data_IF_235249281702
#
_entry.id   IF_235249281702
#
_cell.length_a   1.000
_cell.length_b   1.000
_cell.length_c   1.000
_cell.angle_alpha   90.00
_cell.angle_beta   90.00
_cell.angle_gamma   90.00
#
_symmetry.space_group_name_H-M   'P 1'
#
loop_
_entity.id
_entity.type
_entity.pdbx_description
1 polymer ?
#
# COMPACT_ATOMS: atom_id res chain seq x y z
N UNK A 1 -6.62 5.02 4.29
CA UNK A 1 -6.84 4.74 2.34
C UNK A 1 -6.80 2.96 2.80
N UNK A 2 -6.33 2.13 3.09
CA UNK A 2 -5.78 1.09 3.38
C UNK A 2 -7.24 0.30 3.28
N UNK A 3 -7.95 0.87 3.89
CA UNK A 3 -9.06 0.45 4.76
C UNK A 3 -10.63 0.08 3.46
N UNK A 4 -10.23 0.83 1.83
CA UNK A 4 -11.35 1.01 1.27
C UNK A 4 -10.52 -0.64 0.51
N UNK A 5 -9.16 -1.01 0.52
CA UNK A 5 -8.58 -1.77 0.27
C UNK A 5 -9.30 -3.45 0.75
N UNK A 6 -9.16 -3.28 2.09
CA UNK A 6 -9.84 -4.16 2.81
C UNK A 6 -11.37 -4.73 2.84
N UNK A 7 -11.85 -3.41 2.90
CA UNK A 7 -13.98 -3.75 2.18
C UNK A 7 -13.47 -4.58 1.10
N UNK A 8 -13.31 -4.35 -0.14
CA UNK A 8 -13.17 -4.73 -1.09
C UNK A 8 -12.53 -6.13 -1.31
N UNK A 9 -11.70 -6.60 -0.70
CA UNK A 9 -11.18 -7.60 -0.34
C UNK A 9 -11.72 -8.48 0.16
N UNK A 10 -12.76 -8.14 0.92
CA UNK A 10 -13.50 -9.12 2.17
C UNK A 10 -14.96 -9.09 1.22
N UNK A 11 -15.10 -8.32 0.49
CA UNK A 11 -16.34 -8.11 -0.50
C UNK A 11 -16.22 -9.34 -1.91
N UNK A 12 -14.43 -9.38 -2.29
CA UNK A 12 -14.73 -10.01 -2.91
C UNK A 12 -14.10 -11.61 -2.63
N UNK A 13 -14.82 -12.10 -0.94
CA UNK A 13 -13.96 -13.43 -0.41
C UNK A 13 -12.53 -13.50 -0.27
N UNK A 14 -12.16 -12.87 -0.11
CA UNK A 14 -10.53 -12.67 0.04
C UNK A 14 -10.40 -12.44 1.40
N UNK A 15 -8.82 -12.34 2.14
CA UNK A 15 -8.46 -12.17 3.12
C UNK A 15 -8.36 -10.52 3.52
N UNK A 16 -9.26 -9.46 4.51
CA UNK A 16 -9.15 -8.53 4.40
C UNK A 16 -7.23 -7.69 5.18
N UNK A 17 -7.12 -8.48 5.61
CA UNK A 17 -5.87 -8.01 6.42
C UNK A 17 -4.87 -8.14 5.38
N UNK A 18 -4.62 -9.51 4.17
CA UNK A 18 -2.99 -10.15 3.79
C UNK A 18 -3.68 -10.00 2.06
N UNK A 19 -5.07 -9.53 1.40
CA UNK A 19 -5.12 -9.51 0.01
C UNK A 19 -5.28 -8.28 -0.43
N UNK A 20 -5.06 -7.60 0.32
CA UNK A 20 -5.15 -5.65 -0.38
C UNK A 20 -4.84 -5.69 -1.48
N UNK A 21 -3.41 -6.27 -1.47
CA UNK A 21 -2.68 -6.28 -2.95
C UNK A 21 -2.97 -6.87 -3.95
N UNK A 22 -4.20 -7.82 -3.87
CA UNK A 22 -4.20 -8.76 -5.15
C UNK A 22 -5.79 -7.67 -5.51
N UNK A 23 -6.17 -6.93 -4.55
CA UNK A 23 -7.38 -5.77 -5.04
C UNK A 23 -6.47 -4.88 -5.80
N UNK A 24 -4.77 -4.22 -5.68
CA UNK A 24 -4.76 -3.31 -6.44
C UNK A 24 -3.94 -3.85 -7.57
N UNK A 25 -3.69 -5.66 -7.71
CA UNK A 25 -3.32 -6.06 -8.97
C UNK A 25 -4.66 -5.96 -9.38
N UNK A 26 -5.88 -6.28 -9.37
CA UNK A 26 -7.07 -6.54 -9.93
C UNK A 26 -7.71 -5.21 -10.59
N UNK A 27 -7.07 -3.83 -9.84
CA UNK A 27 -6.82 -2.75 -10.71
C UNK A 27 -6.79 -2.97 -12.04
N UNK A 28 -5.61 -3.33 -12.73
CA UNK A 28 -4.53 -3.51 -14.22
C UNK A 28 -5.72 -4.18 -14.89
N UNK A 29 -7.17 -4.66 -14.74
CA UNK A 29 -7.36 -5.57 -15.56
C UNK A 29 -9.40 -4.39 -15.44
N UNK A 30 -8.88 -3.63 -14.85
CA UNK A 30 -10.45 -2.83 -14.78
C UNK A 30 -10.34 -1.87 -16.43
N UNK A 31 -11.64 -1.08 -17.03
CA UNK A 31 -11.22 -0.56 -18.25
C UNK A 31 -12.57 0.13 -17.79
N UNK A 32 -13.18 1.31 -16.73
CA UNK A 32 -14.54 1.65 -16.91
C UNK A 32 -13.97 2.04 -15.41
N UNK A 33 -14.22 3.52 -15.09
CA UNK A 33 -14.40 3.60 -13.31
C UNK A 33 -16.01 3.90 -13.45
N UNK A 34 -16.57 3.50 -11.86
CA UNK A 34 -17.68 3.45 -11.62
C UNK A 34 -18.36 4.74 -10.81
N UNK A 35 -19.09 5.59 -11.75
CA UNK A 35 -19.05 6.89 -11.37
C UNK A 35 -19.52 7.25 -10.16
N UNK A 36 -20.93 6.61 -10.04
CA UNK A 36 -21.54 6.32 -8.71
C UNK A 36 -20.86 5.54 -7.23
N UNK A 37 -19.77 5.53 -7.54
CA UNK A 37 -18.96 4.73 -6.51
C UNK A 37 -19.25 5.28 -4.98
N UNK A 38 -19.64 6.35 -5.02
CA UNK A 38 -19.57 7.07 -3.09
C UNK A 38 -20.91 6.18 -2.64
N UNK A 39 -22.01 6.11 -3.24
CA UNK A 39 -22.99 5.65 -3.30
C UNK A 39 -22.42 3.82 -3.02
N UNK A 40 -21.51 3.63 -3.35
CA UNK A 40 -21.21 1.91 -2.89
C UNK A 40 -20.63 1.76 -1.50
N UNK A 41 -20.26 2.93 -1.08
CA UNK A 41 -19.97 3.10 0.37
C UNK A 41 -21.34 3.86 1.46
N UNK A 42 -21.51 3.09 2.65
CA UNK A 42 -22.35 3.48 3.40
C UNK A 42 -21.29 5.08 4.05
N UNK A 43 -21.11 5.94 4.04
CA UNK A 43 -20.47 7.15 4.31
C UNK A 43 -20.61 6.91 5.92
N UNK A 44 -22.06 7.13 6.85
CA UNK A 44 -21.90 6.79 8.33
C UNK A 44 -20.83 5.73 8.76
N UNK A 45 -20.23 4.65 8.18
CA UNK A 45 -19.28 4.17 8.57
C UNK A 45 -17.86 4.36 8.59
N UNK A 46 -17.77 6.12 7.67
CA UNK A 46 -16.23 6.28 7.89
C UNK A 46 -16.21 7.48 8.60
N UNK A 47 -16.53 7.77 9.48
CA UNK A 47 -16.81 8.60 10.17
C UNK A 47 -16.18 8.20 11.65
N UNK A 48 -16.16 7.27 12.26
CA UNK A 48 -15.52 6.79 13.18
C UNK A 48 -14.53 5.61 12.95
N UNK A 49 -12.90 6.14 12.93
CA UNK A 49 -11.40 5.72 12.60
C UNK A 49 -11.46 3.76 12.44
N UNK A 50 -12.34 3.45 13.24
CA UNK A 50 -11.90 2.18 13.72
C UNK A 50 -12.03 0.90 13.08
N UNK A 51 -13.34 0.97 12.22
CA UNK A 51 -13.37 -0.39 11.62
C UNK A 51 -14.00 -0.16 10.22
N UNK A 52 -13.28 -0.11 9.16
CA UNK A 52 -13.74 -0.65 7.29
C UNK A 52 -13.77 -1.83 7.62
N UNK A 53 -15.37 -2.29 7.74
CA UNK A 53 -15.98 -3.90 7.53
C UNK A 53 -16.53 -3.57 5.99
N UNK A 54 -16.98 -5.08 5.99
CA UNK A 54 -17.98 -4.99 5.00
C UNK A 54 -19.37 -4.65 5.35
N UNK A 55 -19.46 -4.38 6.36
CA UNK A 55 -20.85 -3.48 6.52
C UNK A 55 -21.13 -1.96 6.66
N UNK A 56 -19.70 -2.00 5.49
CA UNK A 56 -19.56 -0.43 5.16
C UNK A 56 -20.32 -0.45 4.24
N UNK A 57 -20.29 -1.75 3.02
CA UNK A 57 -20.98 -1.44 1.56
C UNK A 57 -22.36 -1.54 1.38
N UNK A 58 -23.10 -0.88 0.87
CA UNK A 58 -24.37 -0.40 -0.07
C UNK A 58 -24.75 -1.70 -0.23
N UNK A 59 -25.57 -2.87 0.32
CA UNK A 59 -26.06 -4.10 -0.64
C UNK A 59 -27.08 -4.04 -1.46
N UNK A 60 -27.32 -2.72 -1.43
CA UNK A 60 -28.50 -2.17 -2.38
C UNK A 60 -27.95 -1.83 -3.83
N UNK A 61 -26.90 -1.45 -3.82
CA UNK A 61 -25.86 -0.78 -4.96
C UNK A 61 -26.14 -2.00 -5.84
N UNK A 62 -26.40 -1.26 -7.46
CA UNK A 62 -26.57 -2.69 -8.71
C UNK A 62 -25.24 -3.23 -8.86
N UNK A 63 -23.97 -2.75 -8.43
CA UNK A 63 -22.77 -3.42 -8.40
C UNK A 63 -22.56 -4.54 -7.81
N UNK A 64 -23.18 -4.36 -6.57
CA UNK A 64 -22.99 -5.71 -5.10
C UNK A 64 -23.24 -6.80 -5.39
N UNK A 65 -24.24 -7.10 -6.11
CA UNK A 65 -24.26 -9.03 -6.19
C UNK A 65 -23.86 -9.42 -7.69
N UNK A 66 -22.99 -8.25 -8.46
CA UNK A 66 -22.40 -8.57 -9.53
C UNK A 66 -20.83 -8.67 -9.28
N UNK A 67 -20.39 -7.92 -8.44
CA UNK A 67 -18.91 -7.85 -7.87
C UNK A 67 -18.82 -8.50 -6.51
N UNK A 68 -19.83 -9.05 -6.01
CA UNK A 68 -19.66 -10.16 -4.58
C UNK A 68 -18.81 -11.39 -5.06
N UNK A 69 -18.13 -12.02 -4.14
CA UNK A 69 -17.26 -13.01 -4.33
C UNK A 69 -16.41 -12.91 -5.86
N UNK A 70 -16.21 -11.86 -6.85
CA UNK A 70 -15.84 -12.14 -7.82
C UNK A 70 -17.10 -12.62 -8.56
N UNK A 71 -18.11 -12.42 -8.68
CA UNK A 71 -19.36 -13.11 -9.75
C UNK A 71 -19.09 -12.55 -10.94
N UNK A 72 -18.59 -11.77 -11.26
CA UNK A 72 -18.18 -10.91 -12.39
C UNK A 72 -17.43 -10.50 -12.47
N UNK A 73 -15.83 -10.80 -13.43
CA UNK A 73 -14.60 -10.62 -13.22
C UNK A 73 -14.46 -9.39 -13.56
N UNK A 74 -14.86 -9.08 -15.14
CA UNK A 74 -15.16 -7.34 -15.39
C UNK A 74 -15.60 -6.79 -14.14
N UNK A 75 -16.34 -6.57 -13.75
CA UNK A 75 -17.36 -5.55 -13.01
C UNK A 75 -16.22 -5.47 -11.38
N UNK A 76 -15.84 -6.56 -11.33
CA UNK A 76 -14.65 -6.54 -9.94
C UNK A 76 -13.58 -6.18 -10.21
N UNK A 77 -12.78 -6.30 -11.32
CA UNK A 77 -11.66 -5.33 -12.03
C UNK A 77 -12.13 -3.79 -11.96
N UNK A 78 -13.35 -3.08 -12.70
CA UNK A 78 -13.57 -2.28 -12.71
C UNK A 78 -13.67 -1.70 -11.13
N UNK A 79 -14.29 -2.56 -10.35
CA UNK A 79 -14.55 -1.84 -8.81
C UNK A 79 -13.20 -1.83 -8.51
N UNK A 80 -12.28 -2.45 -8.65
CA UNK A 80 -10.73 -2.75 -7.67
C UNK A 80 -10.13 -1.33 -8.45
N UNK A 81 -10.16 -0.76 -10.05
CA UNK A 81 -9.67 0.03 -10.54
C UNK A 81 -10.39 1.48 -10.12
N UNK A 82 -11.64 1.80 -9.71
CA UNK A 82 -12.66 2.69 -9.03
C UNK A 82 -11.85 3.25 -7.65
N UNK A 83 -11.64 1.77 -7.27
CA UNK A 83 -10.65 2.04 -5.12
C UNK A 83 -9.72 2.46 -5.67
N UNK A 84 -8.97 2.19 -6.71
CA UNK A 84 -7.10 2.15 -6.67
C UNK A 84 -6.62 3.77 -7.14
N UNK A 85 -8.34 4.50 -8.30
CA UNK A 85 -8.20 5.64 -8.58
C UNK A 85 -8.91 6.82 -7.08
N UNK A 86 -9.64 6.44 -6.74
CA UNK A 86 -10.26 7.25 -5.78
C UNK A 86 -9.50 7.35 -4.59
N UNK A 87 -8.58 6.23 -4.10
CA UNK A 87 -7.30 6.13 -3.30
C UNK A 87 -6.27 7.35 -3.48
N UNK A 88 -5.68 7.14 -4.85
CA UNK A 88 -4.47 7.73 -5.35
C UNK A 88 -5.13 9.42 -5.27
N UNK A 89 -6.35 9.74 -6.15
CA UNK A 89 -6.82 10.85 -5.81
C UNK A 89 -6.48 11.99 -4.06
N UNK A 90 -7.69 11.17 -3.26
CA UNK A 90 -7.27 11.83 -1.85
C UNK A 90 -5.91 11.88 -1.67
N UNK A 91 -5.03 10.43 -1.58
CA UNK A 91 -3.30 11.07 -1.21
C UNK A 91 -3.13 11.99 -2.05
N UNK A 92 -3.18 11.89 -3.07
CA UNK A 92 -1.98 13.30 -3.93
C UNK A 92 -2.73 14.77 -3.67
N UNK A 93 -4.12 14.61 -3.58
CA UNK A 93 -4.72 15.86 -3.07
C UNK A 93 -4.29 16.09 -1.74
N UNK A 94 -4.34 15.34 -0.63
CA UNK A 94 -4.02 15.48 0.87
C UNK A 94 -2.50 15.76 0.89
N UNK A 95 -1.65 15.21 0.00
CA UNK A 95 -0.33 15.39 0.05
C UNK A 95 -0.17 17.01 -0.32
N UNK A 96 -0.70 17.26 -2.01
CA UNK A 96 -0.45 18.72 -1.74
C UNK A 96 -1.12 20.12 -1.29
N UNK A 97 -2.26 19.64 -0.95
CA UNK A 97 -2.97 20.48 -0.02
C UNK A 97 -1.78 20.64 1.83
N UNK A 98 -0.92 19.54 2.21
CA UNK A 98 -0.15 19.78 3.12
C UNK A 98 1.04 20.63 2.71
N UNK A 99 1.85 20.63 1.68
CA UNK A 99 2.53 21.05 0.93
C UNK A 99 2.68 22.70 1.22
N UNK A 100 1.26 22.77 0.49
CA UNK A 100 0.99 24.39 0.20
C UNK A 100 0.78 25.40 1.55
N UNK A 101 -0.10 24.06 2.25
CA UNK A 101 -0.37 24.86 3.61
C UNK A 101 1.17 24.99 4.50
N UNK A 102 1.86 24.00 4.22
CA UNK A 102 3.42 24.29 5.57
C UNK A 102 4.80 24.28 4.83
N UNK A 103 4.43 24.18 3.37
CA UNK A 103 6.21 24.80 2.90
C UNK A 103 6.73 24.26 2.84
N UNK A 104 6.72 22.55 3.30
CA UNK A 104 7.10 21.84 3.33
C UNK A 104 8.03 21.16 2.12
N UNK A 105 9.45 20.47 2.27
CA UNK A 105 9.91 20.28 1.18
C UNK A 105 10.32 18.51 1.31
N UNK A 106 9.96 17.87 2.61
CA UNK A 106 10.21 16.06 2.96
C UNK A 106 8.74 15.71 3.12
N UNK A 107 8.69 14.65 2.66
CA UNK A 107 6.97 13.79 2.24
C UNK A 107 7.99 12.63 3.11
N UNK A 108 7.46 12.19 4.20
CA UNK A 108 7.56 10.71 4.42
C UNK A 108 6.29 9.97 4.67
N UNK A 109 6.16 8.71 3.94
CA UNK A 109 5.02 8.05 3.90
C UNK A 109 4.95 6.93 4.58
N UNK A 110 4.42 6.22 5.75
CA UNK A 110 3.92 5.03 6.01
C UNK A 110 2.84 4.74 6.40
N UNK A 111 2.76 3.55 7.40
CA UNK A 111 1.46 2.66 6.89
C UNK A 111 1.02 1.89 5.66
N UNK A 112 -0.02 0.73 5.83
CA UNK A 112 0.03 -0.16 5.04
C UNK A 112 0.03 0.18 3.98
N UNK A 113 -0.86 1.19 3.46
CA UNK A 113 -1.44 2.00 2.01
C UNK A 113 0.15 2.55 1.48
N UNK A 114 0.95 2.89 2.41
CA UNK A 114 2.68 3.05 1.60
C UNK A 114 3.11 2.04 0.77
N UNK A 115 2.83 0.78 0.86
CA UNK A 115 3.34 -0.36 -0.14
C UNK A 115 2.08 -0.51 -1.30
N UNK A 116 1.54 0.72 -1.47
CA UNK A 116 0.71 0.92 -3.33
C UNK A 116 1.93 1.44 -3.94
N UNK A 117 2.92 0.67 -4.61
CA UNK A 117 3.49 0.73 -5.74
C UNK A 117 3.10 2.01 -6.78
N UNK A 118 1.69 1.52 -7.05
CA UNK A 118 1.14 2.38 -8.40
C UNK A 118 0.75 3.60 -7.87
N UNK A 119 0.15 4.14 -6.54
CA UNK A 119 -0.16 5.55 -5.99
C UNK A 119 0.74 5.99 -6.10
N UNK A 120 1.57 5.58 -5.43
CA UNK A 120 3.24 6.08 -4.67
C UNK A 120 4.17 6.23 -5.97
N UNK A 121 3.73 5.79 -7.28
CA UNK A 121 4.36 6.49 -8.19
C UNK A 121 3.52 7.37 -9.05
N UNK A 122 2.42 7.53 -8.66
CA UNK A 122 1.62 8.46 -9.47
C UNK A 122 1.84 9.66 -8.70
N UNK A 123 1.89 9.14 -7.28
CA UNK A 123 2.30 10.84 -5.89
C UNK A 123 3.61 11.25 -6.45
N UNK A 124 4.28 10.22 -6.79
CA UNK A 124 5.96 10.67 -7.58
C UNK A 124 5.84 11.70 -8.47
N UNK A 125 5.33 11.70 -9.70
CA UNK A 125 4.74 12.23 -11.16
C UNK A 125 4.04 13.53 -10.76
N UNK A 126 3.39 13.52 -9.73
CA UNK A 126 1.98 14.80 -9.54
C UNK A 126 3.17 15.87 -8.82
N UNK A 127 4.36 15.52 -7.77
CA UNK A 127 5.07 16.49 -6.71
C UNK A 127 6.50 17.01 -7.50
N UNK A 128 6.69 18.42 -7.62
CA UNK A 128 7.57 19.14 -7.68
C UNK A 128 8.72 18.38 -7.18
N UNK A 129 9.45 19.22 -8.48
CA UNK A 129 11.26 18.53 -8.34
C UNK A 129 12.15 18.19 -6.89
N UNK A 130 11.61 19.43 -6.23
CA UNK A 130 12.07 20.37 -5.01
C UNK A 130 12.05 19.53 -4.11
N UNK A 131 10.78 18.52 -4.45
CA UNK A 131 10.03 17.92 -2.91
C UNK A 131 10.20 16.89 -2.82
N UNK A 132 11.16 16.49 -1.89
CA UNK A 132 11.43 15.31 -1.31
C UNK A 132 10.56 13.81 -1.20
N UNK A 133 10.34 13.12 -1.36
CA UNK A 133 9.68 12.05 -1.07
C UNK A 133 10.46 10.19 -0.47
N UNK A 134 9.81 9.91 0.31
CA UNK A 134 10.41 9.09 1.28
C UNK A 134 9.46 7.89 1.27
N UNK A 135 9.41 6.99 1.32
CA UNK A 135 8.61 5.81 1.21
C UNK A 135 9.17 4.73 2.20
N UNK A 136 8.71 4.60 3.26
CA UNK A 136 9.31 3.11 4.69
C UNK A 136 9.18 2.28 4.18
N UNK A 137 10.11 1.74 3.52
CA UNK A 137 10.35 -0.09 2.83
C UNK A 137 9.06 -1.04 3.79
N UNK A 138 9.61 -0.72 5.17
CA UNK A 138 8.83 -1.61 6.03
C UNK A 138 7.43 -1.04 6.51
N UNK A 139 6.86 -0.54 5.56
CA UNK A 139 5.51 0.57 6.61
C UNK A 139 4.51 -0.14 6.88
N UNK A 140 4.15 -1.58 7.16
CA UNK A 140 2.99 -2.39 7.56
C UNK A 140 3.42 -2.72 9.13
N UNK A 141 2.55 -3.27 9.33
CA UNK A 141 2.66 -3.67 11.26
C UNK A 141 4.05 -3.86 11.32
N UNK A 142 4.29 -4.69 10.34
CA UNK A 142 6.02 -5.36 10.78
C UNK A 142 6.99 -4.28 10.89
N UNK A 143 6.61 -3.23 10.53
CA UNK A 143 7.88 -1.91 10.80
C UNK A 143 7.76 -1.31 12.14
N UNK A 144 6.86 -1.33 12.97
CA UNK A 144 6.97 -1.36 14.53
C UNK A 144 7.81 -1.89 15.14
N UNK A 145 8.25 -2.85 15.01
CA UNK A 145 9.18 -3.82 16.04
C UNK A 145 10.55 -2.40 15.25
N UNK A 146 10.55 -2.71 14.74
CA UNK A 146 12.15 -1.60 14.10
C UNK A 146 11.78 -0.01 14.57
N UNK A 147 10.55 0.44 14.32
CA UNK A 147 10.31 1.66 15.33
C UNK A 147 10.49 1.60 16.30
N UNK A 148 10.26 0.62 17.24
CA UNK A 148 10.22 0.41 18.44
C UNK A 148 11.51 0.42 19.07
N UNK A 149 12.84 -0.62 18.86
CA UNK A 149 14.07 -0.57 18.59
C UNK A 149 14.59 0.59 18.40
N UNK A 150 14.31 1.25 17.22
CA UNK A 150 15.38 2.76 16.97
C UNK A 150 14.47 3.68 18.00
N UNK A 151 12.81 3.49 18.26
CA UNK A 151 13.11 4.99 19.66
C UNK A 151 13.46 4.15 20.41
N UNK A 152 13.98 2.95 21.17
CA UNK A 152 14.36 2.82 22.44
C UNK A 152 16.12 3.00 22.23
N UNK A 153 16.51 3.09 21.12
CA UNK A 153 17.94 3.50 20.61
C UNK A 153 17.98 4.53 21.15
N UNK A 154 17.30 5.81 20.58
CA UNK A 154 17.17 7.22 20.25
C UNK A 154 16.98 7.78 22.42
N UNK A 155 16.17 7.32 22.49
CA UNK A 155 15.86 7.33 24.12
C UNK A 155 16.72 7.18 25.40
N UNK A 156 18.01 6.12 24.84
CA UNK A 156 18.89 5.60 25.81
C UNK A 156 20.01 6.36 25.61
N UNK A 157 20.57 6.75 24.40
CA UNK A 157 21.73 7.89 24.11
C UNK A 157 20.77 8.92 24.81
N UNK A 158 19.55 9.84 24.25
CA UNK A 158 19.88 10.96 25.39
C UNK A 158 19.87 11.02 26.63
N UNK A 159 19.57 10.14 26.91
CA UNK A 159 19.99 9.78 28.94
C UNK A 159 21.28 9.91 28.63
N UNK A 160 22.53 9.50 28.44
CA UNK A 160 23.72 9.47 28.20
C UNK A 160 23.97 10.92 28.02
N UNK A 161 23.22 12.06 27.76
CA UNK A 161 23.76 13.36 26.98
C UNK A 161 23.88 12.95 25.72
N UNK A 162 23.70 12.28 24.85
CA UNK A 162 24.09 12.38 23.33
C UNK A 162 23.17 12.77 22.61
N UNK A 163 23.39 14.01 22.39
CA UNK A 163 22.22 14.91 21.14
C UNK A 163 22.86 14.58 19.51
N UNK A 164 23.96 14.77 19.50
CA UNK A 164 24.61 14.42 17.85
C UNK A 164 24.67 12.72 17.22
N UNK A 165 23.38 11.85 17.18
CA UNK A 165 23.16 10.82 17.15
C UNK A 165 23.34 11.00 15.86
N UNK A 166 24.32 10.30 14.70
CA UNK A 166 24.32 9.78 13.46
C UNK A 166 23.38 8.86 12.51
N UNK A 167 22.51 9.71 11.74
CA UNK A 167 21.30 9.10 11.34
C UNK A 167 21.99 8.11 10.91
N UNK A 168 21.60 6.27 11.10
CA UNK A 168 21.86 5.36 10.47
C UNK A 168 21.26 5.16 8.87
N UNK A 169 21.53 5.60 8.35
CA UNK A 169 20.39 5.49 6.93
C UNK A 169 20.07 3.79 7.02
N UNK A 170 19.02 3.49 6.29
CA UNK A 170 18.10 1.78 6.52
C UNK A 170 18.63 1.64 5.21
N UNK A 171 20.00 0.44 5.04
CA UNK A 171 20.46 0.06 3.61
C UNK A 171 20.21 -1.27 3.89
N UNK A 172 18.99 -1.64 4.30
CA UNK A 172 18.89 -2.81 3.48
C UNK A 172 17.28 -3.25 4.59
N UNK A 173 16.19 -4.10 3.83
CA UNK A 173 14.96 -4.37 4.77
C UNK A 173 15.15 -5.98 5.12
N UNK A 174 16.46 -6.57 5.15
CA UNK A 174 16.41 -7.87 5.66
C UNK A 174 17.09 -7.77 7.26
N UNK A 175 16.46 -8.34 7.90
CA UNK A 175 16.58 -7.92 9.51
C UNK A 175 16.53 -8.95 9.96
N UNK A 176 16.33 -10.54 9.31
CA UNK A 176 16.63 -11.84 9.82
C UNK A 176 17.79 -12.60 9.63
N UNK A 177 18.02 -13.71 10.16
CA UNK A 177 19.42 -14.53 10.24
C UNK A 177 19.57 -14.44 8.71
N UNK A 178 20.77 -14.45 8.74
CA UNK A 178 21.20 -15.05 6.88
C UNK A 178 21.44 -16.70 7.15
N UNK A 179 20.32 -17.45 6.95
CA UNK A 179 20.30 -18.22 6.36
C UNK A 179 21.28 -18.80 5.47
N UNK A 180 22.62 -19.32 5.68
CA UNK A 180 23.56 -19.42 4.88
C UNK A 180 23.02 -21.06 4.46
N UNK A 181 21.93 -20.63 3.13
CA UNK A 181 21.94 -22.04 2.45
C UNK A 181 23.42 -22.75 2.05
N UNK A 182 23.44 -24.06 1.90
CA UNK A 182 24.53 -24.44 1.14
C UNK A 182 24.43 -24.03 -0.27
N UNK A 183 25.62 -23.55 -0.54
CA UNK A 183 25.88 -22.79 -2.06
C UNK A 183 26.31 -24.39 -2.95
N UNK A 184 25.12 -25.10 -3.00
CA UNK A 184 25.16 -26.13 -3.70
C UNK A 184 23.52 -27.00 -3.99
N UNK A 185 22.80 -26.30 -4.49
CA UNK A 185 21.10 -26.79 -4.51
C UNK A 185 21.60 -27.64 -6.26
N UNK A 186 21.34 -28.84 -5.96
CA UNK A 186 21.08 -29.32 -7.47
C UNK A 186 19.64 -28.92 -7.87
N UNK A 187 20.29 -28.28 -9.30
CA UNK A 187 19.29 -27.58 -10.69
C UNK A 187 19.05 -28.86 -11.41
N UNK A 188 19.91 -29.75 -11.58
CA UNK A 188 19.81 -30.55 -12.35
C UNK A 188 18.67 -30.65 -13.00
N UNK A 189 17.32 -31.09 -12.09
CA UNK A 189 16.10 -31.80 -12.19
C UNK A 189 15.46 -30.02 -13.10
N UNK A 190 16.01 -28.97 -13.21
CA UNK A 190 15.16 -28.07 -13.87
C UNK A 190 16.11 -27.52 -14.81
N UNK A 191 15.40 -27.45 -16.19
CA UNK A 191 15.84 -26.51 -17.65
C UNK A 191 15.94 -25.48 -17.51
N UNK A 192 17.28 -25.10 -17.58
CA UNK A 192 18.08 -23.98 -17.15
C UNK A 192 17.71 -23.18 -18.87
N UNK A 193 16.52 -22.37 -18.58
CA UNK A 193 16.53 -21.26 -19.99
C UNK A 193 17.29 -19.98 -19.60
N UNK A 194 18.33 -19.63 -20.85
CA UNK A 194 18.55 -18.00 -20.59
C UNK A 194 17.26 -17.03 -21.13
N UNK A 195 16.83 -16.35 -20.09
CA UNK A 195 15.96 -15.25 -20.06
C UNK A 195 16.45 -14.48 -20.79
N UNK A 196 16.52 -13.81 -21.94
CA UNK A 196 17.20 -12.34 -22.65
C UNK A 196 16.32 -10.80 -22.12
N UNK A 197 16.45 -9.90 -22.06
CA UNK A 197 15.76 -8.98 -21.19
C UNK A 197 14.77 -8.61 -22.76
N UNK A 198 14.89 -9.15 -23.65
CA UNK A 198 13.36 -9.13 -24.48
C UNK A 198 12.50 -9.93 -24.25
N UNK A 199 12.51 -11.22 -23.64
CA UNK A 199 11.23 -12.32 -22.53
C UNK A 199 11.10 -11.65 -21.45
N UNK A 200 11.31 -10.28 -21.19
CA UNK A 200 10.68 -9.39 -19.80
C UNK A 200 9.91 -8.39 -19.96
N UNK A 201 9.77 -8.08 -21.32
CA UNK A 201 8.83 -6.72 -21.58
C UNK A 201 7.11 -6.97 -21.64
#
# INVERSE_FOLDING_TARGET
LGNYFAAIADHFGMNPLFDAGKVMALASYGKNIIEDFDSFFDHNYFIEPRVVRMSCLNHNHPMFEKTKLMNDFQASADLALTVQTLTENIMIKKIHDLIDKHGVKNICLSGGYALNCVANFKLRQSLPKDINLYIEPVSHDAGTAIGAAKLLYHEMRMLEGITDDPIIPQTTVKYGFQNHYPNSYDFSRFKKSEVTNKDVA
#
